data_IF_328287666734
#
_entry.id   IF_328287666734
#
_cell.length_a   1.000
_cell.length_b   1.000
_cell.length_c   1.000
_cell.angle_alpha   90.00
_cell.angle_beta   90.00
_cell.angle_gamma   90.00
#
_symmetry.space_group_name_H-M   'P 1'
#
loop_
_entity.id
_entity.type
_entity.pdbx_description
1 polymer ?
#
# COMPACT_ATOMS: atom_id res chain seq x y z
N UNK A 1 23.17 28.78 -38.72
CA UNK A 1 23.60 28.14 -37.25
C UNK A 1 23.79 26.14 -37.28
N UNK A 2 24.41 25.92 -36.76
CA UNK A 2 25.43 24.48 -37.03
C UNK A 2 24.60 23.87 -36.16
N UNK A 3 23.59 22.94 -37.38
CA UNK A 3 22.77 21.65 -37.39
C UNK A 3 22.66 20.94 -36.22
N UNK A 4 24.13 20.16 -36.02
CA UNK A 4 24.88 19.62 -34.90
C UNK A 4 24.44 20.15 -33.87
N UNK A 5 24.75 21.61 -33.29
CA UNK A 5 24.69 22.00 -32.10
C UNK A 5 22.97 22.28 -31.42
N UNK A 6 22.08 22.39 -32.65
CA UNK A 6 20.79 23.05 -32.62
C UNK A 6 19.94 21.30 -32.12
N UNK A 7 20.41 20.32 -32.85
CA UNK A 7 20.22 18.83 -32.11
C UNK A 7 20.06 18.09 -31.25
N UNK A 8 21.78 18.44 -30.51
CA UNK A 8 21.88 17.96 -29.41
C UNK A 8 21.08 19.18 -28.26
N UNK A 9 21.00 20.46 -28.19
CA UNK A 9 20.04 21.33 -27.88
C UNK A 9 18.82 20.78 -27.32
N UNK A 10 17.93 20.36 -28.20
CA UNK A 10 16.57 19.99 -28.54
C UNK A 10 16.56 18.61 -27.42
N UNK A 11 17.95 17.74 -27.60
CA UNK A 11 17.99 16.68 -27.20
C UNK A 11 17.69 16.38 -25.67
N UNK A 12 19.18 17.35 -24.82
CA UNK A 12 19.01 18.06 -23.94
C UNK A 12 17.90 18.60 -23.44
N UNK A 13 16.82 19.06 -24.20
CA UNK A 13 15.55 19.76 -23.53
C UNK A 13 14.54 18.83 -23.38
N UNK A 14 14.52 17.59 -24.09
CA UNK A 14 13.85 16.39 -23.79
C UNK A 14 14.15 15.54 -22.61
N UNK A 15 15.32 15.36 -22.47
CA UNK A 15 15.99 14.94 -21.57
C UNK A 15 15.67 15.33 -20.10
N UNK A 16 15.54 17.09 -20.13
CA UNK A 16 15.79 17.86 -19.15
C UNK A 16 14.04 17.79 -18.48
N UNK A 17 12.86 17.60 -19.31
CA UNK A 17 11.50 17.39 -19.65
C UNK A 17 11.38 15.75 -19.26
N UNK A 18 12.38 15.04 -19.55
CA UNK A 18 12.06 13.47 -18.77
C UNK A 18 12.36 13.53 -17.23
N UNK A 19 13.43 14.21 -17.28
CA UNK A 19 14.05 14.14 -15.47
C UNK A 19 13.20 15.15 -14.45
N UNK A 20 12.26 16.05 -15.18
CA UNK A 20 11.57 16.55 -14.17
C UNK A 20 10.60 15.83 -14.06
N UNK A 21 10.07 14.92 -15.24
CA UNK A 21 8.51 14.36 -15.18
C UNK A 21 9.11 13.19 -14.11
N UNK A 22 10.17 12.64 -14.11
CA UNK A 22 10.49 11.41 -13.43
C UNK A 22 10.21 12.13 -11.81
N UNK A 23 10.94 12.89 -11.60
CA UNK A 23 11.03 13.58 -10.48
C UNK A 23 9.87 13.71 -9.76
N UNK A 24 9.10 14.50 -10.35
CA UNK A 24 7.39 15.00 -10.01
C UNK A 24 6.58 13.43 -9.48
N UNK A 25 6.80 12.00 -10.44
CA UNK A 25 6.34 10.82 -10.65
C UNK A 25 7.16 9.95 -9.35
N UNK A 26 8.48 10.55 -8.51
CA UNK A 26 8.96 9.88 -7.62
C UNK A 26 8.44 9.98 -6.34
N UNK A 27 8.20 11.65 -6.46
CA UNK A 27 7.18 12.47 -5.44
C UNK A 27 5.94 12.47 -5.00
N UNK A 28 5.32 12.05 -6.02
CA UNK A 28 4.17 11.28 -5.67
C UNK A 28 3.97 9.89 -5.26
N UNK A 29 4.97 9.08 -5.48
CA UNK A 29 4.68 7.93 -5.21
C UNK A 29 5.58 7.58 -3.96
N UNK A 30 5.83 8.30 -3.33
CA UNK A 30 6.80 8.75 -2.12
C UNK A 30 5.76 9.13 -0.91
N UNK A 31 4.82 10.24 -1.38
CA UNK A 31 3.75 10.62 -0.75
C UNK A 31 2.90 9.97 -0.22
N UNK A 32 2.55 8.58 -1.62
CA UNK A 32 1.24 7.56 -1.78
C UNK A 32 1.68 6.91 -0.59
N UNK A 33 2.95 6.48 -0.04
CA UNK A 33 3.61 5.31 0.24
C UNK A 33 3.42 5.96 1.52
N UNK A 34 3.77 7.26 1.74
CA UNK A 34 3.43 7.54 3.27
C UNK A 34 2.15 7.40 3.88
N UNK A 35 1.05 8.13 3.07
CA UNK A 35 -0.27 8.33 3.39
C UNK A 35 -0.75 6.50 3.37
N UNK A 36 -0.36 5.69 2.70
CA UNK A 36 -0.65 4.39 3.05
C UNK A 36 -0.11 3.75 4.27
N UNK A 37 0.90 3.81 4.52
CA UNK A 37 1.45 3.78 6.24
C UNK A 37 0.75 4.80 6.86
N UNK A 38 0.37 5.24 7.16
CA UNK A 38 -0.35 6.25 7.86
C UNK A 38 -1.56 5.65 8.13
N UNK A 39 -2.04 5.39 6.86
CA UNK A 39 -3.66 4.50 6.83
C UNK A 39 -3.63 3.19 7.79
N UNK A 40 -2.45 2.79 7.24
CA UNK A 40 -2.29 0.96 7.65
C UNK A 40 -2.45 1.04 9.52
N UNK A 41 -1.25 2.35 9.80
CA UNK A 41 -1.06 2.39 11.58
C UNK A 41 -2.16 2.74 11.80
N UNK A 42 -3.31 3.69 11.45
CA UNK A 42 -4.31 3.71 12.16
C UNK A 42 -5.32 2.50 12.14
N UNK A 43 -5.26 1.87 11.41
CA UNK A 43 -6.31 0.63 11.85
C UNK A 43 -5.88 -0.14 11.99
N UNK A 44 -4.64 -0.14 12.26
CA UNK A 44 -4.04 -1.15 13.38
C UNK A 44 -3.49 -0.59 15.07
N UNK A 45 -4.11 0.42 14.88
CA UNK A 45 -4.30 0.70 16.41
C UNK A 45 -5.37 0.95 17.03
N UNK A 46 -7.14 0.59 15.71
CA UNK A 46 -7.83 0.18 15.99
C UNK A 46 -8.38 -1.41 16.78
N UNK A 47 -7.59 -1.72 15.20
CA UNK A 47 -8.19 -3.34 15.44
C UNK A 47 -7.35 -4.33 15.75
N UNK A 48 -5.72 -3.85 16.31
CA UNK A 48 -4.57 -4.52 16.43
C UNK A 48 -3.93 -5.17 15.45
N UNK A 49 -4.81 -5.29 14.20
CA UNK A 49 -4.33 -6.57 13.45
C UNK A 49 -3.23 -5.96 11.95
N UNK A 50 -2.81 -6.76 11.55
CA UNK A 50 -1.36 -6.67 10.43
C UNK A 50 -1.84 -7.23 9.71
N UNK A 51 -2.35 -6.85 7.89
CA UNK A 51 -2.90 -7.90 7.59
C UNK A 51 -1.60 -8.31 6.31
N UNK A 52 -2.34 -9.44 5.89
CA UNK A 52 -0.92 -9.70 4.42
C UNK A 52 -1.42 -9.53 3.65
N UNK A 53 -0.38 -8.44 3.17
CA UNK A 53 -0.65 -7.78 1.73
C UNK A 53 -0.07 -8.69 0.51
N UNK A 54 0.75 -9.62 0.70
CA UNK A 54 1.61 -10.39 -0.40
C UNK A 54 0.42 -11.75 -1.17
N UNK A 55 -0.66 -12.07 -0.41
CA UNK A 55 -1.61 -12.83 -1.37
C UNK A 55 -3.21 -12.15 -1.59
N UNK A 56 -3.04 -11.44 -2.64
CA UNK A 56 -4.87 -10.90 -2.57
C UNK A 56 -5.68 -11.52 -3.34
N UNK A 57 -5.30 -12.80 -3.42
CA UNK A 57 -6.53 -13.88 -3.41
C UNK A 57 -7.50 -14.23 -2.49
N UNK A 58 -7.13 -13.71 -1.16
CA UNK A 58 -7.75 -14.13 0.34
C UNK A 58 -7.45 -12.46 0.86
N UNK A 59 -8.73 -12.61 1.80
CA UNK A 59 -8.55 -12.06 3.18
C UNK A 59 -7.57 -13.01 4.58
N UNK A 60 -6.70 -12.24 4.39
CA UNK A 60 -5.56 -13.07 5.49
C UNK A 60 -4.45 -11.92 6.71
N UNK A 61 -3.99 -12.45 7.79
CA UNK A 61 -3.39 -11.60 8.32
C UNK A 61 -3.26 -12.12 10.01
N UNK A 62 -3.14 -11.73 11.12
CA UNK A 62 -2.42 -11.67 12.11
C UNK A 62 -3.22 -10.70 13.32
N UNK A 63 -4.03 -11.36 13.93
CA UNK A 63 -4.38 -10.41 15.44
C UNK A 63 -3.50 -10.62 16.60
N UNK A 64 -3.11 -9.05 16.76
CA UNK A 64 -1.77 -8.65 17.54
C UNK A 64 -2.54 -8.52 19.45
N UNK A 65 -2.83 -9.31 20.34
CA UNK A 65 -2.97 -8.89 21.75
C UNK A 65 -1.91 -8.66 22.45
N UNK A 66 -2.00 -7.09 22.60
CA UNK A 66 -0.82 -6.35 23.35
C UNK A 66 -0.62 -7.17 24.84
N UNK A 67 -1.76 -7.39 25.33
CA UNK A 67 -1.76 -8.02 26.82
C UNK A 67 -1.34 -9.69 26.98
N UNK A 68 -1.50 -10.41 25.81
CA UNK A 68 -1.55 -11.33 26.23
C UNK A 68 0.15 -12.43 24.73
N UNK A 69 0.77 -11.36 24.41
CA UNK A 69 1.78 -11.91 23.56
C UNK A 69 1.17 -12.69 23.06
N UNK A 70 0.37 -12.96 22.60
CA UNK A 70 -0.90 -13.69 21.58
C UNK A 70 -0.63 -13.28 20.05
N UNK A 71 -0.56 -14.26 18.98
CA UNK A 71 -0.62 -13.66 17.93
C UNK A 71 -1.83 -14.92 17.19
N UNK A 72 -2.72 -14.36 16.59
CA UNK A 72 -3.76 -15.58 16.05
C UNK A 72 -3.96 -15.10 14.41
N UNK A 73 -3.67 -15.92 13.75
CA UNK A 73 -3.73 -15.88 12.36
C UNK A 73 -5.12 -16.22 12.09
N UNK A 74 -5.64 -15.56 10.76
CA UNK A 74 -6.74 -15.70 10.05
C UNK A 74 -6.56 -15.61 8.05
N UNK A 75 -7.78 -16.31 8.01
CA UNK A 75 -7.48 -16.46 6.39
C UNK A 75 -8.86 -16.87 6.57
N UNK A 76 -9.53 -16.21 5.22
CA UNK A 76 -10.52 -16.16 4.38
C UNK A 76 -10.95 -16.40 2.52
N UNK A 77 -11.44 -17.21 2.36
CA UNK A 77 -11.37 -17.63 0.39
C UNK A 77 -12.36 -16.33 0.38
N UNK A 78 -11.79 -15.33 -0.62
CA UNK A 78 -12.68 -14.15 -1.13
C UNK A 78 -13.82 -14.46 -2.03
N UNK A 79 -13.67 -15.70 -2.50
CA UNK A 79 -14.47 -16.40 -3.44
C UNK A 79 -15.70 -17.27 -2.83
N UNK A 80 -15.41 -17.61 -1.43
CA UNK A 80 -16.49 -18.72 -0.99
C UNK A 80 -17.46 -17.93 0.04
N UNK A 81 -16.78 -17.16 0.70
CA UNK A 81 -17.37 -16.69 1.42
C UNK A 81 -18.10 -14.77 1.47
N UNK A 82 -19.44 -14.39 1.82
CA UNK A 82 -19.88 -13.14 1.71
C UNK A 82 -18.68 -11.75 2.11
N UNK A 83 -18.31 -11.03 1.84
CA UNK A 83 -17.22 -9.80 2.14
C UNK A 83 -18.58 -9.33 3.81
N UNK A 84 -19.22 -9.31 3.64
CA UNK A 84 -19.96 -9.04 4.90
C UNK A 84 -19.69 -9.51 5.80
N UNK A 85 -20.18 -11.24 5.60
CA UNK A 85 -20.09 -12.31 7.15
C UNK A 85 -18.25 -12.06 7.47
N UNK A 86 -17.38 -12.19 6.40
CA UNK A 86 -16.23 -12.16 7.19
C UNK A 86 -15.39 -10.65 7.65
N UNK A 87 -16.12 -9.61 7.43
CA UNK A 87 -16.15 -8.11 8.38
C UNK A 87 -16.80 -8.85 9.24
N UNK A 88 -18.04 -9.25 9.57
CA UNK A 88 -18.51 -9.25 11.09
C UNK A 88 -17.94 -10.54 11.73
N UNK A 89 -17.29 -11.58 11.33
CA UNK A 89 -16.42 -12.63 11.79
C UNK A 89 -15.07 -12.10 12.30
N UNK A 90 -14.33 -11.25 11.98
CA UNK A 90 -13.39 -9.92 12.47
C UNK A 90 -13.74 -9.06 13.37
N UNK A 91 -14.69 -8.81 13.03
CA UNK A 91 -15.03 -7.81 14.12
C UNK A 91 -15.52 -8.34 15.57
N UNK A 92 -16.36 -9.28 15.10
CA UNK A 92 -16.53 -10.60 16.72
C UNK A 92 -15.10 -10.49 17.51
N UNK A 93 -14.53 -11.21 16.53
CA UNK A 93 -12.73 -11.54 17.36
C UNK A 93 -11.89 -10.33 17.72
N UNK A 94 -12.16 -9.01 17.21
CA UNK A 94 -11.60 -8.30 17.74
C UNK A 94 -12.43 -7.49 19.05
N UNK A 95 -13.85 -7.51 19.14
CA UNK A 95 -14.46 -6.85 20.23
C UNK A 95 -14.53 -7.91 21.54
N UNK A 96 -14.30 -9.80 20.80
CA UNK A 96 -14.54 -9.79 22.35
C UNK A 96 -12.86 -10.41 23.21
#
# INVERSE_FOLDING_TARGET
>A
MNTLISNEFNDLEKQWVCVQQQKKTSLKIEKDKQRAQMMLSMYASVTNIVPNLDDQSKISGYIVEKDKKSVEKFEYDNLKIPTLDVCNDIWNKISS
#
